data_IF_654734112818
#
_entry.id   IF_654734112818
#
_cell.length_a   1.000
_cell.length_b   1.000
_cell.length_c   1.000
_cell.angle_alpha   90.00
_cell.angle_beta   90.00
_cell.angle_gamma   90.00
#
_symmetry.space_group_name_H-M   'P 1'
#
loop_
_entity.id
_entity.type
_entity.pdbx_description
1 polymer ?
#
# COMPACT_ATOMS: atom_id res chain seq x y z
N UNK A 1 5.53 -6.86 -40.61
CA UNK A 1 5.64 -6.33 -38.66
C UNK A 1 6.35 -5.66 -38.37
N UNK A 2 5.60 -4.27 -37.91
CA UNK A 2 6.43 -3.12 -37.64
C UNK A 2 7.22 -3.70 -36.21
N UNK A 3 8.61 -3.50 -36.10
CA UNK A 3 9.50 -3.75 -35.07
C UNK A 3 9.38 -2.59 -33.51
N UNK A 4 8.28 -1.38 -33.67
CA UNK A 4 7.89 -0.91 -33.17
C UNK A 4 6.45 -1.01 -32.02
N UNK A 5 6.10 -2.34 -32.35
CA UNK A 5 4.78 -3.19 -31.37
C UNK A 5 5.48 -3.77 -30.64
N UNK A 6 6.27 -3.70 -29.86
CA UNK A 6 6.88 -4.32 -28.64
C UNK A 6 6.63 -3.47 -27.66
N UNK A 7 5.48 -4.09 -26.44
CA UNK A 7 5.68 -3.13 -25.46
C UNK A 7 6.78 -2.72 -24.46
N UNK A 8 6.46 -1.27 -24.16
CA UNK A 8 7.27 -0.75 -23.56
C UNK A 8 7.60 -1.55 -22.30
N UNK A 9 9.24 -2.16 -21.67
CA UNK A 9 9.48 -2.86 -20.54
C UNK A 9 8.33 -2.58 -19.49
N UNK A 10 8.39 -1.63 -18.92
CA UNK A 10 6.92 -1.06 -18.00
C UNK A 10 5.78 -1.92 -18.00
N UNK A 11 5.30 -1.44 -19.39
CA UNK A 11 3.92 -2.31 -19.88
C UNK A 11 3.79 -3.37 -19.78
N UNK A 12 4.96 -4.92 -20.57
CA UNK A 12 5.22 -6.09 -19.90
C UNK A 12 5.30 -6.47 -18.71
N UNK A 13 5.95 -5.14 -17.67
CA UNK A 13 5.69 -5.89 -16.22
C UNK A 13 4.69 -5.82 -15.65
N UNK A 14 3.53 -4.76 -16.13
CA UNK A 14 2.33 -4.31 -15.18
C UNK A 14 1.75 -5.91 -15.67
N UNK A 15 1.51 -5.78 -16.86
CA UNK A 15 0.95 -6.95 -17.67
C UNK A 15 0.63 -8.45 -16.94
N UNK A 16 2.46 -8.69 -16.65
CA UNK A 16 2.67 -9.79 -15.83
C UNK A 16 2.38 -10.06 -14.35
N UNK A 17 2.30 -8.99 -13.88
CA UNK A 17 2.26 -8.46 -12.39
C UNK A 17 0.40 -9.09 -12.25
N UNK A 18 -0.43 -8.15 -13.53
CA UNK A 18 -1.64 -7.98 -13.40
C UNK A 18 -2.21 -10.16 -13.69
N UNK A 19 -1.44 -10.45 -14.50
CA UNK A 19 -1.52 -12.10 -14.76
C UNK A 19 -1.86 -12.75 -13.44
N UNK A 20 -0.25 -12.71 -12.99
CA UNK A 20 -0.37 -12.91 -11.82
C UNK A 20 -1.10 -12.11 -10.33
N UNK A 21 -2.15 -12.51 -10.70
CA UNK A 21 -3.18 -11.69 -9.75
C UNK A 21 -2.45 -10.43 -8.68
N UNK A 22 -1.26 -10.16 -8.33
CA UNK A 22 -0.72 -8.79 -7.63
C UNK A 22 -1.45 -7.79 -7.51
N UNK A 23 -1.48 -6.86 -6.77
CA UNK A 23 -2.15 -6.21 -5.76
C UNK A 23 -1.32 -4.97 -6.64
N UNK A 24 -2.31 -3.84 -7.00
CA UNK A 24 -1.91 -2.53 -7.64
C UNK A 24 -0.88 -1.78 -6.62
N UNK A 25 -1.02 -2.34 -5.60
CA UNK A 25 0.55 -1.53 -4.95
C UNK A 25 2.02 -2.58 -5.10
N UNK A 26 1.74 -3.76 -5.29
CA UNK A 26 3.08 -4.19 -5.87
C UNK A 26 3.22 -3.77 -7.11
N UNK A 27 2.25 -3.96 -7.81
CA UNK A 27 2.48 -3.00 -9.43
C UNK A 27 3.41 -1.85 -9.35
N UNK A 28 2.96 -0.74 -8.85
CA UNK A 28 3.34 0.24 -8.77
C UNK A 28 5.21 0.44 -7.99
N UNK A 29 4.99 -0.76 -6.76
CA UNK A 29 6.43 -0.34 -6.03
C UNK A 29 7.12 -1.25 -7.12
N UNK A 30 7.09 -2.25 -7.82
CA UNK A 30 7.74 -2.99 -8.70
C UNK A 30 8.02 -1.87 -10.01
N UNK A 31 6.98 -1.26 -10.41
CA UNK A 31 7.25 -0.95 -11.63
C UNK A 31 8.71 0.86 -11.22
N UNK A 32 8.22 1.20 -9.62
CA UNK A 32 9.45 2.19 -9.49
C UNK A 32 10.62 1.48 -9.34
N UNK A 33 10.56 0.49 -8.33
CA UNK A 33 12.18 0.08 -8.23
C UNK A 33 12.94 -0.41 -9.59
N UNK A 34 12.30 -1.29 -10.77
CA UNK A 34 12.69 -1.62 -11.89
C UNK A 34 12.88 0.10 -12.85
N UNK A 35 12.16 0.96 -12.79
CA UNK A 35 12.83 2.14 -13.56
C UNK A 35 13.93 2.87 -12.58
N UNK A 36 13.95 2.97 -10.98
CA UNK A 36 15.43 3.15 -10.60
C UNK A 36 16.95 2.47 -11.38
N UNK A 37 16.13 1.32 -10.83
CA UNK A 37 17.53 0.35 -11.61
C UNK A 37 18.08 0.62 -12.79
N UNK A 38 16.64 0.75 -13.61
CA UNK A 38 17.38 0.99 -15.40
C UNK A 38 18.03 2.45 -15.32
N UNK A 39 17.75 3.28 -14.82
CA UNK A 39 18.28 4.69 -14.74
C UNK A 39 19.39 4.86 -13.54
N UNK A 40 19.41 4.37 -12.76
CA UNK A 40 20.93 3.51 -11.99
C UNK A 40 22.24 3.41 -13.65
N UNK A 41 21.30 2.79 -14.07
CA UNK A 41 22.76 1.57 -14.77
C UNK A 41 22.23 2.52 -16.14
N UNK A 42 22.32 3.95 -16.00
CA UNK A 42 22.34 4.89 -17.27
C UNK A 42 21.42 4.80 -18.65
N UNK A 43 20.20 4.10 -17.93
CA UNK A 43 19.11 3.63 -19.30
C UNK A 43 19.34 2.12 -20.55
N UNK A 44 20.32 1.60 -20.30
CA UNK A 44 20.58 0.37 -20.03
C UNK A 44 19.51 -0.52 -20.20
N UNK A 45 19.20 -1.39 -21.11
CA UNK A 45 17.88 -2.51 -21.25
C UNK A 45 18.56 -3.39 -20.04
N UNK A 46 17.25 -4.20 -19.12
CA UNK A 46 18.14 -5.14 -18.37
C UNK A 46 18.32 -6.17 -19.15
N UNK A 47 17.80 -6.83 -19.93
CA UNK A 47 18.38 -7.78 -20.85
C UNK A 47 19.90 -7.99 -21.27
N UNK A 48 20.55 -6.28 -21.17
CA UNK A 48 21.31 -6.49 -21.44
C UNK A 48 22.27 -6.11 -20.14
N UNK A 49 21.86 -6.46 -18.95
CA UNK A 49 22.39 -5.94 -17.02
C UNK A 49 22.38 -7.99 -16.74
N UNK A 50 23.22 -7.89 -16.44
CA UNK A 50 23.87 -9.24 -15.61
C UNK A 50 23.62 -9.19 -13.74
N UNK A 51 24.67 -9.80 -13.41
CA UNK A 51 24.75 -10.58 -11.32
C UNK A 51 25.06 -9.44 -11.27
N UNK A 52 26.54 -8.51 -12.23
CA UNK A 52 27.26 -7.48 -11.66
C UNK A 52 26.46 -6.29 -11.29
N UNK A 53 25.70 -6.56 -12.29
CA UNK A 53 24.40 -5.11 -12.62
C UNK A 53 23.37 -5.04 -11.34
N UNK A 54 22.96 -6.14 -10.86
CA UNK A 54 22.53 -6.20 -9.80
C UNK A 54 22.57 -6.47 -8.32
N UNK A 55 23.98 -6.84 -8.36
CA UNK A 55 24.08 -6.54 -6.71
C UNK A 55 25.07 -5.33 -6.79
N UNK A 56 25.88 -4.61 -7.96
CA UNK A 56 26.06 -3.17 -7.82
C UNK A 56 25.05 -2.34 -7.42
N UNK A 57 23.84 -2.51 -8.09
CA UNK A 57 22.54 -1.58 -7.55
C UNK A 57 22.17 -2.00 -6.03
N UNK A 58 22.05 -3.15 -5.74
CA UNK A 58 21.31 -3.10 -4.34
C UNK A 58 22.69 -2.87 -3.09
N UNK A 59 23.83 -3.10 -3.59
CA UNK A 59 24.97 -2.55 -2.45
C UNK A 59 24.85 -0.85 -2.80
N UNK A 60 24.88 -0.44 -3.62
CA UNK A 60 24.44 0.70 -3.85
C UNK A 60 22.88 1.78 -3.14
N UNK A 61 22.31 1.22 -2.75
CA UNK A 61 20.96 1.08 -2.30
C UNK A 61 21.45 0.84 -0.91
N UNK A 62 22.20 0.00 -0.46
CA UNK A 62 22.58 -0.02 1.01
C UNK A 62 23.66 0.68 1.56
N UNK A 63 24.76 1.08 0.73
CA UNK A 63 25.47 1.80 1.12
C UNK A 63 25.69 3.32 1.00
N UNK A 64 24.51 3.92 -0.09
CA UNK A 64 24.95 5.24 -0.55
C UNK A 64 23.34 6.04 0.24
N UNK A 65 22.15 4.74 -0.14
CA UNK A 65 20.84 5.39 0.47
C UNK A 65 20.70 5.60 1.58
N UNK A 66 21.39 4.51 2.52
CA UNK A 66 20.88 4.30 4.14
C UNK A 66 19.98 3.67 3.99
N UNK A 67 19.48 3.14 3.00
CA UNK A 67 17.71 2.87 2.97
C UNK A 67 17.90 1.40 4.09
N UNK A 68 16.46 1.56 4.96
CA UNK A 68 15.98 0.31 5.38
C UNK A 68 15.83 -1.31 4.76
N UNK A 69 16.47 -2.39 5.80
CA UNK A 69 16.57 -3.88 5.15
C UNK A 69 14.84 -4.12 4.26
N UNK A 70 13.66 -3.22 4.46
CA UNK A 70 12.34 -3.55 3.99
C UNK A 70 12.40 -2.91 2.54
N UNK A 71 12.56 -1.77 2.54
CA UNK A 71 12.99 -1.41 0.82
C UNK A 71 14.42 -2.26 0.00
N UNK A 72 14.88 -2.82 0.78
CA UNK A 72 16.08 -3.33 0.05
C UNK A 72 15.53 -5.04 -0.49
N UNK A 73 15.23 -5.31 0.44
CA UNK A 73 14.09 -6.75 -0.02
C UNK A 73 13.21 -6.51 -0.78
N UNK A 74 12.46 -5.26 -0.92
CA UNK A 74 11.15 -4.86 -1.78
C UNK A 74 12.07 -4.49 -3.32
N UNK A 75 13.14 -4.18 -4.15
CA UNK A 75 14.31 -3.78 -4.71
C UNK A 75 14.35 -4.78 -5.35
N UNK A 76 14.75 -6.16 -4.31
CA UNK A 76 15.50 -7.38 -4.57
C UNK A 76 14.13 -8.39 -5.19
N UNK A 77 12.79 -8.55 -4.67
CA UNK A 77 11.66 -8.98 -5.07
C UNK A 77 11.42 -8.61 -6.59
N UNK A 78 11.19 -7.22 -6.90
CA UNK A 78 10.96 -6.25 -8.49
C UNK A 78 11.77 -6.98 -9.52
N UNK A 79 13.29 -6.93 -8.71
CA UNK A 79 14.36 -7.54 -9.61
C UNK A 79 14.33 -8.79 -10.16
N UNK A 80 14.27 -9.83 -9.04
CA UNK A 80 13.83 -11.36 -9.43
C UNK A 80 12.62 -11.65 -9.90
N UNK A 81 11.59 -10.77 -9.95
CA UNK A 81 10.23 -10.53 -10.65
C UNK A 81 10.48 -10.18 -12.33
N UNK A 82 11.27 -9.35 -12.59
CA UNK A 82 11.29 -8.46 -13.82
C UNK A 82 12.62 -9.80 -14.66
N UNK A 83 13.41 -10.35 -14.08
CA UNK A 83 14.55 -11.19 -14.95
C UNK A 83 13.84 -12.23 -15.08
N UNK A 84 13.05 -13.57 -13.44
CA UNK A 84 12.48 -14.45 -14.12
C UNK A 84 11.13 -14.47 -15.08
N UNK A 85 10.37 -13.57 -14.42
CA UNK A 85 8.69 -13.64 -15.01
C UNK A 85 8.95 -12.72 -16.39
N UNK A 86 9.67 -12.09 -16.54
CA UNK A 86 9.09 -10.62 -17.56
C UNK A 86 9.95 -11.28 -18.63
N UNK A 87 11.54 -11.08 -18.38
CA UNK A 87 12.44 -11.83 -19.58
C UNK A 87 12.66 -13.00 -19.71
N UNK A 88 12.01 -13.94 -19.05
CA UNK A 88 12.49 -15.01 -18.97
C UNK A 88 13.99 -15.65 -18.81
N UNK A 89 14.69 -14.68 -18.03
CA UNK A 89 16.13 -15.09 -17.64
C UNK A 89 16.52 -16.07 -16.52
N UNK A 90 16.62 -17.05 -16.61
CA UNK A 90 17.32 -17.91 -15.21
C UNK A 90 18.50 -17.19 -14.62
N UNK A 91 18.44 -16.52 -13.45
CA UNK A 91 19.69 -15.86 -12.63
C UNK A 91 19.76 -16.91 -11.60
N UNK A 92 21.09 -18.17 -11.40
CA UNK A 92 21.16 -19.37 -10.70
C UNK A 92 21.97 -18.30 -9.55
N UNK A 93 22.75 -17.51 -9.62
CA UNK A 93 23.07 -16.56 -8.62
C UNK A 93 22.62 -15.26 -7.81
N UNK A 94 21.07 -15.57 -8.38
CA UNK A 94 20.61 -14.08 -7.66
C UNK A 94 19.98 -14.63 -6.58
N UNK A 95 20.12 -15.76 -6.15
CA UNK A 95 19.28 -17.33 -5.38
C UNK A 95 20.36 -16.85 -4.02
N UNK A 96 21.07 -16.37 -4.11
CA UNK A 96 22.59 -16.49 -3.29
C UNK A 96 22.81 -14.87 -2.88
N UNK A 97 21.94 -13.52 -3.31
CA UNK A 97 21.92 -12.61 -3.20
C UNK A 97 21.30 -12.49 -1.38
N UNK A 98 22.14 -12.16 -0.74
CA UNK A 98 21.32 -12.79 1.07
C UNK A 98 20.96 -11.12 1.09
N UNK A 99 19.50 -11.89 1.68
CA UNK A 99 18.19 -11.29 1.97
C UNK A 99 18.72 -10.19 2.99
N UNK A 100 18.48 -8.52 3.11
CA UNK A 100 18.78 -7.69 4.23
C UNK A 100 17.94 -8.13 5.26
N UNK A 101 18.74 -8.27 6.36
CA UNK A 101 18.56 -9.19 7.44
C UNK A 101 17.49 -7.75 8.29
N UNK A 102 16.15 -8.30 8.51
CA UNK A 102 15.90 -7.23 9.26
C UNK A 102 16.12 -7.51 10.97
N UNK A 103 16.43 -6.58 11.63
CA UNK A 103 16.39 -7.02 12.79
C UNK A 103 14.83 -6.95 13.61
N UNK A 104 14.63 -7.85 14.40
CA UNK A 104 12.88 -7.71 14.56
C UNK A 104 12.73 -7.18 15.40
N UNK A 105 12.53 -5.81 15.02
CA UNK A 105 12.29 -4.81 16.32
C UNK A 105 11.03 -5.39 16.66
N UNK A 106 10.77 -6.03 18.21
CA UNK A 106 9.87 -6.11 18.94
C UNK A 106 8.45 -4.64 18.40
N UNK A 107 7.55 -5.47 18.13
CA UNK A 107 6.77 -3.83 18.00
C UNK A 107 5.93 -3.38 19.40
N UNK A 108 6.31 -2.09 19.55
CA UNK A 108 5.98 -1.13 20.09
C UNK A 108 4.33 -1.23 20.43
N UNK A 109 3.68 -1.98 21.22
CA UNK A 109 2.62 -2.40 21.28
C UNK A 109 2.12 -1.16 22.24
N UNK A 110 1.10 -0.13 21.94
CA UNK A 110 0.72 0.46 22.71
C UNK A 110 -0.21 -0.27 24.05
N UNK A 111 -0.20 0.43 25.18
CA UNK A 111 -1.11 -0.23 26.36
C UNK A 111 -2.46 0.78 25.69
N UNK A 112 -3.69 -0.44 26.86
CA UNK A 112 -5.26 0.25 26.71
C UNK A 112 -5.30 1.72 27.11
N UNK A 113 -4.05 2.45 27.85
CA UNK A 113 -4.33 3.06 28.31
C UNK A 113 -4.04 4.55 27.28
N UNK A 114 -2.81 3.95 27.13
CA UNK A 114 -2.25 5.08 25.66
C UNK A 114 -3.62 5.44 24.65
N UNK A 115 -3.44 4.04 24.06
CA UNK A 115 -5.11 4.02 23.25
C UNK A 115 -5.87 4.87 23.72
N UNK A 116 -6.80 4.67 24.53
CA UNK A 116 -7.78 5.34 25.29
C UNK A 116 -7.53 6.87 25.19
N UNK A 117 -6.28 7.12 25.93
CA UNK A 117 -5.94 8.83 25.81
C UNK A 117 -5.54 9.09 24.40
N UNK A 118 -5.24 8.76 23.43
CA UNK A 118 -5.15 8.89 22.10
C UNK A 118 -6.94 9.48 21.20
N UNK A 119 -7.32 7.98 20.91
CA UNK A 119 -8.89 7.83 21.01
C UNK A 119 -9.82 9.05 21.56
N UNK A 120 -9.57 9.37 22.58
CA UNK A 120 -10.24 10.63 23.16
C UNK A 120 -9.73 11.77 22.94
N UNK A 121 -8.61 12.03 21.73
CA UNK A 121 -8.05 13.71 21.43
C UNK A 121 -8.96 13.12 20.20
N UNK A 122 -9.34 12.28 19.13
CA UNK A 122 -9.61 12.28 17.97
C UNK A 122 -11.41 12.85 18.33
N UNK A 123 -11.48 13.51 17.04
CA UNK A 123 -12.90 14.21 16.65
C UNK A 123 -13.56 13.81 15.22
N UNK A 124 -15.20 13.95 15.26
CA UNK A 124 -15.67 13.91 14.03
C UNK A 124 -15.49 12.35 13.50
N UNK A 125 -14.93 12.32 12.23
CA UNK A 125 -14.87 10.82 11.52
C UNK A 125 -13.82 10.57 11.99
N UNK A 126 -12.48 10.94 12.17
CA UNK A 126 -11.69 10.05 12.66
C UNK A 126 -11.43 9.48 13.83
N UNK A 127 -11.95 10.23 15.27
CA UNK A 127 -12.66 9.33 16.34
C UNK A 127 -13.79 7.87 15.77
N UNK A 128 -14.44 8.03 14.93
CA UNK A 128 -15.15 6.92 14.06
C UNK A 128 -14.50 6.10 13.71
N UNK A 129 -13.65 6.22 12.54
CA UNK A 129 -12.77 5.59 12.24
C UNK A 129 -11.83 4.64 13.35
N UNK A 130 -10.98 5.68 14.40
CA UNK A 130 -10.23 4.93 15.34
C UNK A 130 -10.92 4.14 16.03
N UNK A 131 -11.93 4.38 16.75
CA UNK A 131 -12.86 3.72 17.18
C UNK A 131 -13.05 2.30 16.85
N UNK A 132 -13.78 2.36 15.30
CA UNK A 132 -13.87 0.88 14.46
C UNK A 132 -12.66 0.60 13.93
N UNK A 133 -11.46 1.06 14.14
CA UNK A 133 -10.18 0.67 14.15
C UNK A 133 -9.70 -0.27 15.24
N UNK A 134 -9.70 -0.11 16.15
CA UNK A 134 -9.36 -0.41 17.95
C UNK A 134 -10.12 -1.49 17.94
N UNK A 135 -11.50 -1.09 17.85
CA UNK A 135 -12.57 -2.10 18.37
C UNK A 135 -13.20 -3.83 17.26
N UNK A 136 -13.02 -3.42 16.44
CA UNK A 136 -13.19 -4.52 15.48
C UNK A 136 -11.77 -4.93 14.41
N UNK A 137 -10.35 -4.60 14.76
CA UNK A 137 -9.07 -5.26 14.60
C UNK A 137 -9.08 -5.39 12.85
N UNK A 138 -10.09 -4.55 12.41
CA UNK A 138 -9.70 -3.94 10.87
C UNK A 138 -8.16 -3.19 10.50
N UNK A 139 -7.93 -3.84 9.77
CA UNK A 139 -6.76 -2.65 8.78
C UNK A 139 -6.68 -1.42 8.73
N UNK A 140 -6.51 -0.49 8.42
CA UNK A 140 -6.30 1.11 8.10
C UNK A 140 -7.28 1.21 6.66
N UNK A 141 -6.67 0.27 5.93
CA UNK A 141 -7.12 0.44 4.54
C UNK A 141 -8.72 -0.89 4.17
N UNK A 142 -9.01 -1.72 5.30
CA UNK A 142 -9.78 -2.26 5.36
C UNK A 142 -11.21 -1.10 5.90
N UNK A 143 -10.91 -0.45 7.53
CA UNK A 143 -11.46 0.16 8.13
C UNK A 143 -11.81 1.65 6.89
N UNK A 144 -11.37 1.91 6.28
CA UNK A 144 -11.50 2.96 5.27
C UNK A 144 -12.60 2.63 3.74
N UNK A 145 -12.32 1.68 3.89
CA UNK A 145 -13.48 1.40 2.76
C UNK A 145 -14.68 0.56 3.26
N UNK A 146 -15.08 -0.03 4.43
CA UNK A 146 -16.20 -0.40 5.12
C UNK A 146 -17.35 0.21 4.32
N UNK A 147 -18.13 -0.30 4.27
CA UNK A 147 -19.47 0.31 3.47
C UNK A 147 -20.65 -0.05 4.18
N UNK A 148 -21.29 0.79 4.38
CA UNK A 148 -22.32 0.58 5.11
C UNK A 148 -23.14 -0.72 4.86
N UNK A 149 -23.56 -1.21 3.74
CA UNK A 149 -24.36 -2.04 3.41
C UNK A 149 -23.39 -3.84 3.67
N UNK A 150 -22.32 -3.59 4.52
CA UNK A 150 -21.18 -4.54 5.41
C UNK A 150 -21.50 -4.41 6.62
N UNK A 151 -22.29 -3.61 7.23
CA UNK A 151 -22.40 -3.85 8.51
C UNK A 151 -23.69 -4.34 8.90
N UNK A 152 -23.63 -5.35 9.32
CA UNK A 152 -25.08 -5.70 10.23
C UNK A 152 -25.13 -5.16 12.07
N UNK A 153 -25.95 -4.62 11.48
CA UNK A 153 -26.43 -4.04 12.91
C UNK A 153 -27.02 -5.01 14.15
N UNK A 154 -27.93 -6.30 13.30
CA UNK A 154 -28.38 -6.71 14.29
C UNK A 154 -27.59 -7.86 14.68
N UNK A 155 -27.02 -7.95 14.09
CA UNK A 155 -26.13 -9.41 14.02
C UNK A 155 -24.89 -8.88 14.60
N UNK A 156 -24.67 -7.60 14.85
CA UNK A 156 -23.11 -7.06 14.97
C UNK A 156 -21.71 -7.89 14.80
N UNK A 157 -22.12 -7.50 13.57
CA UNK A 157 -20.90 -8.01 12.56
C UNK A 157 -20.75 -7.01 11.38
N UNK A 158 -19.25 -7.00 11.20
CA UNK A 158 -18.98 -6.77 9.66
C UNK A 158 -18.13 -7.40 8.76
N UNK A 159 -18.94 -7.16 7.60
CA UNK A 159 -18.20 -8.51 6.14
C UNK A 159 -16.96 -7.14 5.93
N UNK A 160 -15.61 -8.39 5.86
CA UNK A 160 -14.52 -7.41 5.21
C UNK A 160 -14.30 -7.96 3.96
N UNK A 161 -14.80 -6.99 3.18
CA UNK A 161 -14.31 -7.56 1.62
C UNK A 161 -12.95 -7.37 1.09
N UNK A 162 -12.58 -8.06 0.02
CA UNK A 162 -11.32 -7.77 -0.81
C UNK A 162 -9.85 -7.82 0.39
N UNK A 163 -9.94 -8.36 1.64
CA UNK A 163 -9.03 -8.85 2.57
C UNK A 163 -7.77 -9.75 2.10
N UNK A 164 -6.45 -9.76 2.66
CA UNK A 164 -5.42 -9.75 2.52
C UNK A 164 -5.52 -11.01 1.42
N UNK A 165 -5.12 -10.94 0.13
CA UNK A 165 -4.88 -12.37 -0.21
C UNK A 165 -6.57 -12.41 -1.42
N UNK A 166 -7.88 -11.41 -1.34
CA UNK A 166 -8.72 -11.43 -1.56
C UNK A 166 -10.03 -12.61 -1.30
N UNK A 167 -9.62 -12.44 -0.01
CA UNK A 167 -10.31 -13.86 1.09
C UNK A 167 -11.37 -12.25 1.86
N UNK A 168 -12.90 -12.40 1.97
CA UNK A 168 -13.90 -12.48 2.66
C UNK A 168 -13.50 -12.73 4.29
N UNK A 169 -13.88 -11.81 5.05
CA UNK A 169 -13.73 -12.43 6.93
C UNK A 169 -14.73 -11.55 7.44
N UNK A 170 -15.06 -11.91 8.39
CA UNK A 170 -16.15 -11.00 9.01
C UNK A 170 -15.31 -10.55 10.62
N UNK A 171 -15.81 -9.92 11.06
CA UNK A 171 -15.41 -8.99 12.64
C UNK A 171 -16.61 -8.78 12.94
N UNK A 172 -16.70 -8.98 14.32
CA UNK A 172 -17.94 -8.22 15.30
C UNK A 172 -17.81 -6.70 15.32
N UNK A 173 -19.01 -6.10 15.29
CA UNK A 173 -18.83 -4.74 15.79
C UNK A 173 -19.59 -4.58 17.19
N UNK A 174 -18.16 -4.07 17.95
CA UNK A 174 -18.61 -3.83 19.40
C UNK A 174 -19.50 -3.01 19.66
N UNK A 175 -20.41 -3.03 20.92
CA UNK A 175 -21.57 -2.64 21.37
C UNK A 175 -21.99 -0.99 21.42
N UNK A 176 -20.28 -0.74 21.99
CA UNK A 176 -20.28 0.73 21.98
C UNK A 176 -20.30 1.42 20.67
N UNK A 177 -19.92 1.01 19.86
CA UNK A 177 -20.39 1.29 18.40
C UNK A 177 -21.87 1.16 18.14
N UNK A 178 -22.24 0.47 18.40
CA UNK A 178 -24.01 -0.38 17.93
C UNK A 178 -24.10 0.85 18.45
N UNK A 179 -24.08 0.87 19.81
CA UNK A 179 -25.52 1.75 20.91
C UNK A 179 -25.27 3.49 19.75
N UNK A 180 -24.34 4.01 20.24
CA UNK A 180 -24.12 5.36 19.28
C UNK A 180 -25.11 5.36 18.44
N UNK A 181 -25.64 4.28 17.42
CA UNK A 181 -26.73 4.45 16.45
C UNK A 181 -28.16 4.74 17.17
N UNK A 182 -28.30 3.80 18.19
CA UNK A 182 -29.67 3.72 19.13
C UNK A 182 -30.12 5.27 19.59
N UNK A 183 -28.95 5.99 20.05
CA UNK A 183 -29.20 7.15 20.32
C UNK A 183 -29.35 8.44 19.32
N UNK A 184 -29.14 8.01 17.95
CA UNK A 184 -29.23 8.42 17.03
C UNK A 184 -30.60 8.51 16.35
N UNK A 185 -31.37 7.30 16.61
CA UNK A 185 -32.82 7.51 16.25
C UNK A 185 -33.71 8.40 16.46
N UNK A 186 -33.33 9.28 17.34
CA UNK A 186 -34.67 10.29 17.53
C UNK A 186 -33.68 11.84 17.00
N UNK A 187 -33.29 11.31 16.00
CA UNK A 187 -32.94 12.84 15.48
C UNK A 187 -32.25 12.34 13.96
N UNK A 188 -33.11 13.31 13.04
CA UNK A 188 -32.38 13.02 11.55
C UNK A 188 -31.25 12.76 10.99
N UNK A 189 -30.08 12.78 12.10
CA UNK A 189 -29.04 12.15 12.10
C UNK A 189 -28.79 10.56 11.68
N UNK A 190 -30.16 9.48 11.92
CA UNK A 190 -29.63 8.13 11.02
C UNK A 190 -29.45 8.34 9.89
N UNK A 191 -29.39 9.39 8.80
CA UNK A 191 -29.16 9.92 7.72
C UNK A 191 -27.85 10.17 7.61
N UNK A 192 -26.62 10.23 8.21
CA UNK A 192 -25.47 10.86 8.78
C UNK A 192 -24.28 9.24 8.24
N UNK A 193 -24.80 8.44 9.24
CA UNK A 193 -23.73 7.32 8.85
C UNK A 193 -23.82 6.69 7.32
N UNK A 194 -25.34 6.75 6.54
CA UNK A 194 -25.61 6.94 5.38
C UNK A 194 -24.59 7.71 4.65
N UNK A 195 -24.84 8.90 5.02
CA UNK A 195 -24.29 10.34 3.77
C UNK A 195 -22.74 10.19 3.79
N UNK A 196 -21.87 10.25 5.52
CA UNK A 196 -20.73 11.22 5.52
C UNK A 196 -19.75 10.04 5.54
N UNK A 197 -19.80 9.04 5.61
CA UNK A 197 -19.08 7.50 5.84
C UNK A 197 -19.01 7.68 3.94
N UNK A 198 -19.85 7.29 2.91
CA UNK A 198 -19.66 7.84 1.64
C UNK A 198 -18.97 9.13 0.92
N UNK A 199 -19.59 10.13 1.40
CA UNK A 199 -18.89 11.58 1.13
C UNK A 199 -17.61 12.11 2.06
N UNK A 200 -17.46 11.55 3.41
CA UNK A 200 -15.66 12.17 3.75
C UNK A 200 -14.93 11.28 3.38
N UNK A 201 -14.88 9.88 3.39
CA UNK A 201 -14.10 9.18 3.18
C UNK A 201 -13.18 9.28 1.69
N UNK A 202 -14.38 9.92 0.17
CA UNK A 202 -13.62 10.46 -0.77
C UNK A 202 -12.87 11.33 -0.86
N UNK A 203 -12.94 12.63 0.79
CA UNK A 203 -11.78 13.25 0.89
C UNK A 203 -10.77 13.08 1.40
N UNK A 204 -10.52 12.26 1.95
CA UNK A 204 -9.46 11.30 2.85
C UNK A 204 -8.56 10.85 1.95
N UNK A 205 -9.57 10.24 0.78
CA UNK A 205 -8.32 9.60 0.17
C UNK A 205 -7.79 10.31 -1.37
N UNK A 206 -8.50 11.66 -1.45
CA UNK A 206 -8.17 12.60 -2.13
C UNK A 206 -6.92 13.23 -1.53
N UNK A 207 -6.89 13.78 -0.76
CA UNK A 207 -5.94 14.52 -0.23
C UNK A 207 -4.62 13.75 0.62
N UNK A 208 -4.47 12.31 0.08
CA UNK A 208 -3.76 11.30 0.12
C UNK A 208 -2.99 10.80 -1.38
N UNK A 209 -3.79 11.73 -2.26
CA UNK A 209 -3.66 11.61 -4.06
C UNK A 209 -2.71 13.31 -4.38
N UNK A 210 -3.42 13.97 -3.67
CA UNK A 210 -2.85 15.62 -3.93
C UNK A 210 -1.66 15.47 -3.46
N UNK A 211 -0.84 14.98 -2.42
CA UNK A 211 0.23 15.22 -1.77
C UNK A 211 1.45 14.26 -2.84
N UNK A 212 1.18 13.77 -3.29
CA UNK A 212 2.17 12.58 -4.11
C UNK A 212 1.93 13.60 -6.12
N UNK A 213 1.47 14.61 -5.90
CA UNK A 213 0.83 15.20 -7.39
C UNK A 213 1.64 16.49 -7.03
N UNK A 214 2.52 17.04 -5.72
CA UNK A 214 2.99 18.36 -5.90
C UNK A 214 3.94 18.04 -5.41
N UNK A 215 4.76 16.91 -5.89
CA UNK A 215 6.32 16.80 -6.36
C UNK A 215 7.13 16.84 -7.78
N UNK A 216 6.36 16.66 -8.38
CA UNK A 216 6.51 16.73 -10.06
C UNK A 216 6.20 17.61 -10.90
N UNK A 217 6.42 19.34 -10.65
CA UNK A 217 6.26 20.45 -11.10
C UNK A 217 6.93 21.48 -10.37
N UNK A 218 8.54 21.22 -10.36
CA UNK A 218 9.26 22.49 -9.69
C UNK A 218 10.07 22.57 -11.42
N UNK A 219 10.29 23.82 -11.48
CA UNK A 219 10.67 24.95 -13.06
C UNK A 219 9.99 25.33 -13.30
N UNK A 220 10.13 26.94 -13.86
CA UNK A 220 11.42 27.01 -13.84
C UNK A 220 11.37 28.62 -13.15
N UNK A 221 13.03 29.17 -12.36
CA UNK A 221 13.05 30.49 -12.72
C UNK A 221 14.16 30.77 -13.31
N UNK A 222 13.95 31.95 -14.29
CA UNK A 222 14.78 32.40 -15.25
C UNK A 222 15.23 33.82 -14.27
N UNK A 223 16.40 33.97 -13.89
CA UNK A 223 17.00 35.32 -14.05
C UNK A 223 18.77 35.43 -14.38
N UNK A 224 18.79 35.51 -14.80
CA UNK A 224 20.77 35.96 -15.40
C UNK A 224 20.52 36.03 -16.68
#
# INVERSE_FOLDING_TARGET
MDPSSAPRLLARVRAKIRLKHYSIGTEQAYADWIRRYVLFHGKRHPSALGATEVEAFLTHLAVEGKVAAAPQNQAKAALLFLYREVLAVELPWLDNVTRAKQPARLPIVLTRDEVTRILARLRGVHALIGALLYGTGLRVMEGVRVRVQDIDFDRRHIIVRDGKGSKDRMTMLPDRLAQRDAEAKSTPHAKFMRADLCTRLVSVLELTQFHHSRNSSGGPLQNG
#
